data_IF_231057647616
#
_entry.id   IF_231057647616
#
_cell.length_a   1.000
_cell.length_b   1.000
_cell.length_c   1.000
_cell.angle_alpha   90.00
_cell.angle_beta   90.00
_cell.angle_gamma   90.00
#
_symmetry.space_group_name_H-M   'P 1'
#
loop_
_entity.id
_entity.type
_entity.pdbx_description
1 polymer ?
#
# COMPACT_ATOMS: atom_id res chain seq x y z
N UNK A 1 21.75 18.28 7.90
CA UNK A 1 20.02 17.97 7.36
C UNK A 1 19.64 16.60 7.49
N UNK A 2 18.34 16.94 8.09
CA UNK A 2 17.45 15.77 8.38
C UNK A 2 16.57 15.46 6.80
N UNK A 3 17.48 14.64 5.89
CA UNK A 3 16.90 14.10 4.83
C UNK A 3 16.13 12.61 4.60
N UNK A 4 14.70 13.24 4.40
CA UNK A 4 13.68 12.07 4.23
C UNK A 4 13.36 11.18 2.85
N UNK A 5 13.75 9.70 2.90
CA UNK A 5 12.79 9.12 1.96
C UNK A 5 11.50 8.73 2.00
N UNK A 6 10.74 9.20 1.21
CA UNK A 6 9.33 8.32 0.98
C UNK A 6 9.22 7.36 0.19
N UNK A 7 8.52 6.18 0.96
CA UNK A 7 7.94 5.55 0.49
C UNK A 7 6.19 5.67 0.53
N UNK A 8 5.48 6.11 -0.32
CA UNK A 8 4.28 6.62 -0.46
C UNK A 8 3.54 5.03 -0.84
N UNK A 9 3.63 4.71 -0.79
CA UNK A 9 2.91 2.83 -1.55
C UNK A 9 3.63 1.52 -0.85
N UNK A 10 2.67 1.32 0.46
CA UNK A 10 3.41 0.28 1.73
C UNK A 10 2.23 -0.50 1.63
N UNK A 11 2.58 -2.09 2.08
CA UNK A 11 1.14 -2.38 2.66
C UNK A 11 1.82 -2.73 4.12
N UNK A 12 0.92 -2.75 5.39
CA UNK A 12 0.43 -3.48 6.21
C UNK A 12 -0.34 -4.32 6.88
N UNK A 13 -0.36 -5.96 6.12
CA UNK A 13 -1.40 -7.24 6.28
C UNK A 13 -0.23 -8.49 7.08
N UNK A 14 -1.13 -8.88 7.82
CA UNK A 14 -0.65 -10.52 7.98
C UNK A 14 -2.05 -11.54 6.92
N UNK A 15 -1.31 -13.22 7.43
CA UNK A 15 -2.46 -13.97 6.55
C UNK A 15 -3.97 -13.71 7.44
N UNK A 16 -4.17 -13.18 8.46
CA UNK A 16 -5.34 -12.91 8.63
C UNK A 16 -6.52 -11.88 7.77
N UNK A 17 -5.68 -11.14 7.50
CA UNK A 17 -6.24 -10.02 6.52
C UNK A 17 -7.09 -10.30 4.74
N UNK A 18 -6.11 -10.50 4.01
CA UNK A 18 -6.50 -11.79 2.63
C UNK A 18 -6.97 -13.08 3.40
N UNK A 19 -7.71 -13.65 2.26
CA UNK A 19 -7.69 -15.12 1.87
C UNK A 19 -6.38 -15.36 1.07
N UNK A 20 -5.44 -16.12 2.17
CA UNK A 20 -4.47 -16.57 1.48
C UNK A 20 -4.56 -17.19 -0.04
N UNK A 21 -5.52 -18.43 0.38
CA UNK A 21 -5.57 -19.36 -0.99
C UNK A 21 -6.37 -18.14 -2.17
N UNK A 22 -7.33 -17.38 -1.94
CA UNK A 22 -7.54 -16.48 -2.87
C UNK A 22 -6.57 -15.67 -3.65
N UNK A 23 -5.88 -15.02 -2.96
CA UNK A 23 -4.67 -14.34 -3.29
C UNK A 23 -4.02 -14.92 -4.08
N UNK A 24 -3.07 -16.34 -3.51
CA UNK A 24 -2.53 -17.53 -4.32
C UNK A 24 -2.76 -18.07 -5.83
N UNK A 25 -4.95 -17.88 -5.65
CA UNK A 25 -5.31 -18.29 -7.05
C UNK A 25 -5.57 -17.29 -7.96
N UNK A 26 -5.39 -15.94 -7.82
CA UNK A 26 -5.60 -15.03 -8.71
C UNK A 26 -4.47 -14.03 -9.04
N UNK A 27 -3.13 -14.25 -7.79
CA UNK A 27 -2.09 -13.24 -9.04
C UNK A 27 -1.44 -14.10 -10.09
N UNK A 28 -1.61 -15.15 -10.91
CA UNK A 28 -1.46 -16.31 -11.44
C UNK A 28 -0.02 -16.34 -10.94
N UNK A 29 0.72 -16.69 -9.77
CA UNK A 29 1.34 -17.79 -9.08
C UNK A 29 1.24 -19.05 -9.39
N UNK A 30 -0.13 -19.08 -9.69
CA UNK A 30 -0.30 -20.41 -9.90
C UNK A 30 -0.54 -20.87 -11.46
N UNK A 31 0.06 -20.77 -12.55
CA UNK A 31 -0.37 -20.23 -13.80
C UNK A 31 -0.89 -21.59 -14.42
N UNK A 32 -1.72 -22.09 -14.97
CA UNK A 32 -2.00 -23.28 -15.66
C UNK A 32 -3.46 -23.63 -15.18
N UNK A 33 -4.52 -23.88 -16.37
CA UNK A 33 -6.32 -23.62 -15.79
C UNK A 33 -6.29 -25.39 -15.09
N UNK A 34 -5.87 -26.19 -15.65
CA UNK A 34 -5.80 -27.36 -14.62
C UNK A 34 -5.36 -27.93 -13.50
N UNK A 35 -4.66 -27.47 -12.95
CA UNK A 35 -3.84 -27.49 -11.52
C UNK A 35 -4.50 -26.53 -10.52
N UNK A 36 -4.97 -25.06 -11.25
CA UNK A 36 -6.05 -24.31 -10.32
C UNK A 36 -7.43 -24.81 -10.44
N UNK A 37 -8.33 -25.78 -10.90
CA UNK A 37 -9.28 -26.46 -10.84
C UNK A 37 -8.80 -27.88 -10.06
N UNK A 38 -7.74 -28.24 -9.98
CA UNK A 38 -7.85 -29.58 -8.94
C UNK A 38 -7.38 -28.75 -7.73
N UNK A 39 -6.78 -27.73 -7.51
CA UNK A 39 -6.47 -27.02 -5.92
C UNK A 39 -7.44 -26.64 -5.37
N UNK A 40 -8.40 -26.22 -6.27
CA UNK A 40 -10.08 -25.62 -5.92
C UNK A 40 -10.50 -26.62 -5.66
N UNK A 41 -10.60 -27.50 -6.14
CA UNK A 41 -11.64 -29.09 -5.57
C UNK A 41 -11.19 -29.39 -4.41
N UNK A 42 -9.61 -29.81 -4.43
CA UNK A 42 -8.71 -30.37 -3.06
C UNK A 42 -8.07 -29.75 -2.73
N UNK A 43 -8.10 -28.58 -1.44
CA UNK A 43 -7.45 -27.81 -0.90
C UNK A 43 -6.71 -28.27 0.30
N UNK A 44 -6.88 -29.59 0.45
CA UNK A 44 -5.71 -30.30 1.21
C UNK A 44 -4.27 -31.00 0.45
N UNK A 45 -4.34 -31.13 -0.78
CA UNK A 45 -3.43 -31.38 -1.76
C UNK A 45 -2.42 -30.71 -1.78
N UNK A 46 -2.29 -28.35 -1.35
CA UNK A 46 -1.67 -27.88 -1.42
C UNK A 46 -0.30 -28.23 -0.56
N UNK A 47 -0.60 -28.88 0.58
CA UNK A 47 0.70 -29.69 1.55
C UNK A 47 1.38 -30.35 1.01
N UNK A 48 0.51 -30.88 -0.05
CA UNK A 48 1.45 -32.09 -0.68
C UNK A 48 1.97 -31.98 -2.46
N UNK A 49 1.63 -30.39 -2.78
CA UNK A 49 2.17 -30.40 -4.43
C UNK A 49 3.41 -30.15 -4.64
N UNK A 50 4.53 -30.02 -3.76
CA UNK A 50 5.98 -29.77 -4.29
C UNK A 50 5.94 -31.24 -4.37
N UNK A 51 5.83 -32.55 -3.71
CA UNK A 51 6.31 -33.67 -3.63
C UNK A 51 5.88 -34.57 -4.87
N UNK A 52 4.79 -34.49 -5.09
CA UNK A 52 4.13 -34.77 -5.89
C UNK A 52 4.12 -34.02 -7.74
N UNK A 53 4.71 -33.35 -7.90
CA UNK A 53 5.52 -32.71 -8.90
C UNK A 53 6.78 -33.06 -9.10
N UNK A 54 7.17 -33.62 -8.26
CA UNK A 54 8.87 -33.72 -8.17
C UNK A 54 8.70 -35.48 -8.58
N UNK A 55 7.60 -36.37 -8.32
CA UNK A 55 7.76 -37.63 -8.61
C UNK A 55 6.63 -38.37 -9.67
N UNK A 56 6.49 -37.01 -10.40
CA UNK A 56 5.10 -37.05 -11.93
C UNK A 56 6.44 -37.06 -13.31
N UNK A 57 7.92 -36.02 -13.13
CA UNK A 57 8.26 -35.42 -14.18
C UNK A 57 9.68 -36.24 -14.50
N UNK A 58 9.57 -36.10 -16.18
CA UNK A 58 10.84 -36.73 -16.60
C UNK A 58 12.04 -35.66 -16.35
N UNK A 59 13.31 -36.26 -15.86
CA UNK A 59 14.35 -35.73 -15.39
C UNK A 59 14.46 -34.28 -15.88
N UNK A 60 15.02 -34.05 -17.16
CA UNK A 60 14.94 -32.83 -17.51
C UNK A 60 14.24 -31.49 -17.88
N UNK A 61 12.48 -31.95 -17.41
CA UNK A 61 11.41 -31.14 -17.50
C UNK A 61 11.47 -30.80 -15.80
N UNK A 62 11.98 -32.05 -14.52
CA UNK A 62 12.15 -31.65 -13.22
C UNK A 62 13.65 -30.85 -13.08
N UNK A 63 13.93 -30.68 -13.45
CA UNK A 63 15.52 -29.36 -13.58
C UNK A 63 14.90 -28.20 -14.18
N UNK A 64 14.25 -28.05 -15.19
CA UNK A 64 13.43 -26.21 -15.27
C UNK A 64 12.30 -25.88 -14.87
N UNK A 65 11.67 -27.03 -14.02
CA UNK A 65 10.73 -26.52 -12.97
C UNK A 65 11.05 -26.36 -11.42
N UNK A 66 12.17 -27.23 -10.92
CA UNK A 66 13.05 -26.88 -10.02
C UNK A 66 13.70 -25.48 -10.02
N UNK A 67 14.18 -25.06 -11.24
CA UNK A 67 15.14 -23.80 -11.42
C UNK A 67 14.07 -23.21 -11.29
N UNK A 68 13.03 -23.01 -12.28
CA UNK A 68 11.82 -21.91 -12.40
C UNK A 68 11.41 -21.82 -10.69
N UNK A 69 11.19 -22.81 -10.28
CA UNK A 69 10.28 -22.91 -8.78
C UNK A 69 11.42 -22.80 -7.76
N UNK A 70 12.29 -22.66 -7.84
CA UNK A 70 13.29 -22.54 -6.78
C UNK A 70 13.54 -21.04 -5.74
N UNK A 71 13.81 -20.01 -7.67
CA UNK A 71 13.51 -18.78 -7.39
C UNK A 71 12.04 -18.01 -7.05
N UNK A 72 10.88 -18.61 -7.60
CA UNK A 72 10.00 -17.85 -7.24
C UNK A 72 9.06 -18.91 -5.74
N UNK A 73 10.06 -19.94 -5.84
CA UNK A 73 9.26 -20.36 -4.19
C UNK A 73 10.13 -19.67 -3.36
N UNK A 74 11.12 -19.71 -3.22
CA UNK A 74 12.27 -18.63 -2.80
C UNK A 74 11.62 -17.04 -2.23
N UNK A 75 11.52 -16.51 -3.47
CA UNK A 75 10.88 -14.89 -3.27
C UNK A 75 9.39 -15.14 -2.28
N UNK A 76 8.49 -16.32 -2.81
CA UNK A 76 7.35 -16.69 -2.10
C UNK A 76 7.41 -16.97 -0.79
N UNK A 77 8.38 -17.58 -0.34
CA UNK A 77 8.61 -18.12 0.88
C UNK A 77 8.44 -16.79 2.17
N UNK A 78 9.82 -15.86 1.37
CA UNK A 78 10.08 -14.35 2.10
C UNK A 78 8.74 -13.78 2.26
N UNK A 79 7.83 -13.37 1.09
CA UNK A 79 6.64 -13.05 1.27
C UNK A 79 6.22 -13.64 2.23
N UNK A 80 5.85 -15.29 2.36
CA UNK A 80 5.06 -15.89 4.12
C UNK A 80 5.64 -15.42 5.12
N UNK A 81 7.36 -15.39 5.30
CA UNK A 81 8.08 -15.37 6.39
C UNK A 81 7.60 -14.03 6.74
N UNK A 82 6.94 -12.77 6.22
CA UNK A 82 7.09 -11.94 6.83
C UNK A 82 5.13 -11.78 7.11
N UNK A 83 4.40 -12.02 6.08
CA UNK A 83 2.85 -12.12 6.55
C UNK A 83 2.67 -13.11 7.33
N UNK A 84 3.41 -14.46 8.02
CA UNK A 84 3.18 -15.22 9.22
C UNK A 84 3.50 -14.13 10.73
N UNK A 85 4.80 -13.72 10.50
CA UNK A 85 4.84 -13.14 11.44
C UNK A 85 3.80 -12.59 12.10
N UNK A 86 3.73 -11.95 13.66
CA UNK A 86 3.05 -10.67 14.34
C UNK A 86 3.21 -9.38 13.99
N UNK A 87 2.06 -8.74 12.99
CA UNK A 87 1.97 -7.76 12.43
C UNK A 87 2.32 -6.55 13.43
N UNK A 88 2.19 -6.94 14.84
CA UNK A 88 2.42 -5.19 15.76
C UNK A 88 3.80 -5.39 15.67
N UNK A 89 5.43 -6.74 15.50
CA UNK A 89 6.31 -6.11 15.54
C UNK A 89 7.00 -5.80 13.98
N UNK A 90 6.24 -5.54 13.15
CA UNK A 90 6.26 -5.55 11.81
C UNK A 90 7.50 -4.42 11.06
N UNK A 91 7.14 -2.82 11.99
CA UNK A 91 8.20 -1.94 11.86
C UNK A 91 9.46 -2.02 12.50
N UNK A 92 9.23 -2.74 13.38
CA UNK A 92 10.99 -3.37 14.59
C UNK A 92 11.33 -4.09 13.65
N UNK A 93 10.95 -5.70 13.11
CA UNK A 93 12.00 -6.15 12.06
C UNK A 93 12.37 -5.58 10.99
N UNK A 94 11.87 -4.64 10.45
CA UNK A 94 11.92 -4.16 9.05
C UNK A 94 12.83 -2.74 9.35
N UNK A 95 12.84 -2.10 10.67
CA UNK A 95 13.79 -1.10 10.91
C UNK A 95 15.13 -1.79 11.44
N UNK A 96 15.16 -3.22 12.28
CA UNK A 96 16.11 -3.70 12.43
C UNK A 96 17.13 -4.24 11.21
N UNK A 97 16.63 -4.88 10.10
CA UNK A 97 17.19 -5.51 8.76
C UNK A 97 17.84 -4.17 8.17
N UNK A 98 16.99 -3.21 7.76
CA UNK A 98 17.32 -1.70 7.40
C UNK A 98 19.11 -1.36 7.88
N UNK A 99 18.63 -1.09 9.37
CA UNK A 99 20.20 -0.30 9.76
C UNK A 99 21.12 -1.34 10.11
N UNK A 100 21.18 -3.21 9.75
CA UNK A 100 22.39 -3.39 9.37
C UNK A 100 22.93 -3.54 8.39
N UNK A 101 22.37 -3.01 7.34
CA UNK A 101 23.47 -2.34 6.56
C UNK A 101 22.91 -0.75 6.37
N UNK A 102 23.83 -0.20 6.93
CA UNK A 102 24.07 1.61 7.06
C UNK A 102 24.35 1.96 5.83
N UNK A 103 24.81 1.56 4.53
CA UNK A 103 24.68 2.48 3.41
C UNK A 103 24.22 3.38 3.16
N UNK A 104 22.94 3.28 3.22
CA UNK A 104 21.78 4.87 3.08
C UNK A 104 20.84 5.13 4.04
N UNK A 105 20.90 4.35 4.92
CA UNK A 105 20.07 4.72 6.09
C UNK A 105 20.03 4.62 7.40
N UNK A 106 20.27 5.59 8.35
CA UNK A 106 20.48 5.77 9.97
C UNK A 106 21.20 7.10 10.20
N UNK A 107 20.88 7.08 11.05
CA UNK A 107 21.52 8.14 11.91
C UNK A 107 23.17 8.91 12.06
N UNK A 108 23.81 7.84 10.82
CA UNK A 108 25.49 7.76 10.55
C UNK A 108 25.48 9.58 9.76
N UNK A 109 27.13 9.93 9.95
CA UNK A 109 27.29 10.94 8.56
C UNK A 109 27.25 10.17 7.62
N UNK A 110 27.75 9.40 7.03
CA UNK A 110 27.46 8.08 5.99
C UNK A 110 26.05 8.25 5.56
N UNK A 111 25.07 8.43 6.48
CA UNK A 111 24.15 7.94 5.67
C UNK A 111 23.22 9.17 5.06
N UNK A 112 22.83 8.71 3.61
CA UNK A 112 22.04 9.43 2.78
C UNK A 112 20.80 9.99 3.58
N UNK A 113 20.18 9.24 3.93
CA UNK A 113 18.82 9.63 4.65
C UNK A 113 18.96 9.19 5.87
N UNK A 114 18.15 10.00 6.77
CA UNK A 114 17.83 9.48 8.40
C UNK A 114 16.76 9.08 8.68
N UNK A 115 15.35 9.13 7.56
CA UNK A 115 14.25 8.96 8.13
C UNK A 115 13.82 8.05 6.59
N UNK A 116 12.79 6.98 6.62
CA UNK A 116 12.00 6.84 5.86
C UNK A 116 10.78 7.12 6.33
N UNK A 117 10.17 7.60 5.46
CA UNK A 117 8.92 7.91 5.21
C UNK A 117 8.05 6.68 4.86
N UNK A 118 6.87 6.10 5.16
CA UNK A 118 6.01 4.97 4.53
C UNK A 118 4.32 5.38 4.75
N UNK A 119 3.76 5.07 3.59
CA UNK A 119 2.48 5.40 3.90
C UNK A 119 2.00 3.76 3.73
N UNK A 120 1.77 3.42 4.96
CA UNK A 120 0.84 1.85 4.63
C UNK A 120 -0.64 2.26 4.04
N UNK A 121 -0.92 1.60 3.36
CA UNK A 121 -2.28 1.41 2.71
C UNK A 121 -3.12 0.59 2.98
N UNK A 122 -4.06 0.72 3.85
CA UNK A 122 -5.21 -0.33 4.04
C UNK A 122 -5.97 -0.55 2.76
N UNK A 123 -6.20 -1.59 3.01
CA UNK A 123 -7.41 -2.48 1.52
C UNK A 123 -8.98 -2.48 2.53
N UNK A 124 -9.77 -2.43 2.23
CA UNK A 124 -11.08 -2.56 2.23
C UNK A 124 -11.61 -3.88 1.15
N UNK A 125 -11.54 -4.91 1.98
CA UNK A 125 -11.56 -6.20 1.03
C UNK A 125 -13.09 -6.73 0.84
N UNK A 126 -14.21 -5.59 1.08
CA UNK A 126 -15.29 -5.80 0.64
C UNK A 126 -16.32 -7.18 1.78
N UNK A 127 -15.90 -6.69 2.77
CA UNK A 127 -16.54 -7.72 3.63
C UNK A 127 -18.10 -7.99 3.83
N UNK A 128 -19.11 -7.10 2.91
CA UNK A 128 -20.42 -6.86 2.86
C UNK A 128 -20.80 -7.16 1.60
N UNK A 129 -19.92 -7.32 0.43
CA UNK A 129 -20.04 -7.10 -1.09
C UNK A 129 -19.57 -8.30 -1.87
N UNK A 130 -19.51 -9.24 -0.96
CA UNK A 130 -19.13 -10.97 -1.53
C UNK A 130 -19.77 -11.55 -2.20
N UNK A 131 -20.62 -11.15 -4.00
CA UNK A 131 -21.46 -11.71 -3.84
C UNK A 131 -21.56 -12.60 -5.12
N UNK A 132 -20.77 -12.41 -5.34
CA UNK A 132 -19.50 -12.91 -6.74
C UNK A 132 -19.33 -14.21 -6.74
N UNK A 133 -20.32 -15.46 -7.00
CA UNK A 133 -19.51 -16.93 -6.86
C UNK A 133 -18.47 -17.12 -7.65
N UNK A 134 -17.96 -16.38 -8.56
CA UNK A 134 -16.61 -16.37 -9.03
C UNK A 134 -15.73 -16.03 -8.08
N UNK A 135 -16.08 -15.24 -6.75
CA UNK A 135 -14.98 -14.98 -5.98
C UNK A 135 -14.86 -15.80 -5.65
N UNK A 136 -12.82 -16.53 -5.05
CA UNK A 136 -12.78 -17.73 -4.04
C UNK A 136 -12.84 -17.14 -3.02
N UNK A 137 -13.69 -16.49 -2.23
CA UNK A 137 -13.98 -15.78 -0.97
C UNK A 137 -15.25 -16.78 -0.46
N UNK A 138 -15.27 -18.18 -0.45
CA UNK A 138 -15.90 -18.83 0.10
C UNK A 138 -16.35 -18.81 1.71
N UNK A 139 -15.41 -17.49 1.88
CA UNK A 139 -15.49 -17.05 3.54
C UNK A 139 -15.25 -16.00 3.48
N UNK A 140 -15.98 -14.95 3.89
CA UNK A 140 -15.20 -13.42 4.01
C UNK A 140 -13.79 -13.16 4.45
N UNK A 141 -13.68 -12.25 3.89
CA UNK A 141 -11.65 -11.92 4.94
C UNK A 141 -12.15 -12.11 6.24
N UNK A 142 -10.84 -12.58 6.54
CA UNK A 142 -11.01 -12.94 8.54
C UNK A 142 -11.01 -11.57 9.09
N UNK A 143 -10.57 -10.60 8.31
CA UNK A 143 -10.80 -9.38 9.11
C UNK A 143 -11.25 -7.75 7.89
N UNK A 144 -12.22 -7.16 8.62
CA UNK A 144 -12.98 -5.86 7.90
C UNK A 144 -11.80 -5.16 8.25
N UNK A 145 -12.29 -3.51 7.57
CA UNK A 145 -11.11 -2.79 7.66
C UNK A 145 -10.80 -2.26 8.69
N UNK A 146 -11.62 -2.00 9.90
CA UNK A 146 -11.75 -1.45 11.02
C UNK A 146 -10.34 -2.43 12.29
N UNK A 147 -10.67 -4.11 11.63
CA UNK A 147 -9.63 -4.51 12.40
C UNK A 147 -8.18 -4.37 11.89
N UNK A 148 -7.75 -4.26 10.59
CA UNK A 148 -6.87 -3.84 9.52
C UNK A 148 -6.27 -2.70 10.47
N UNK A 149 -7.35 -1.41 10.97
CA UNK A 149 -7.03 -0.43 11.85
C UNK A 149 -6.09 -0.22 13.02
N UNK A 150 -7.05 -1.58 13.53
CA UNK A 150 -6.56 -1.95 15.38
C UNK A 150 -5.17 -2.62 14.93
N UNK A 151 -4.58 -3.37 14.00
CA UNK A 151 -3.38 -3.81 13.92
C UNK A 151 -2.30 -2.92 13.40
N UNK A 152 -2.16 -2.15 12.31
CA UNK A 152 -1.93 -1.25 11.94
C UNK A 152 -1.41 -0.07 13.00
N UNK A 153 -2.13 0.65 13.85
CA UNK A 153 -1.79 1.64 14.64
C UNK A 153 -1.61 0.50 16.17
N UNK A 154 -1.86 -0.44 16.35
CA UNK A 154 -1.02 -1.03 17.53
C UNK A 154 0.65 -1.52 16.60
N UNK A 155 0.82 -1.84 15.73
CA UNK A 155 2.11 -2.12 14.99
C UNK A 155 3.17 -0.60 15.00
N UNK A 156 2.18 0.36 15.25
CA UNK A 156 2.60 2.06 15.16
C UNK A 156 3.17 2.22 16.66
N UNK A 157 1.92 1.87 17.22
CA UNK A 157 2.40 1.64 18.80
C UNK A 157 3.41 1.21 19.28
N UNK A 158 3.44 0.26 19.32
CA UNK A 158 5.16 -0.66 19.16
C UNK A 158 6.35 -0.66 18.87
N UNK A 159 6.27 -0.12 17.83
CA UNK A 159 7.06 0.69 17.04
C UNK A 159 7.84 1.70 18.51
N UNK A 160 7.18 2.99 17.86
CA UNK A 160 7.75 4.09 18.86
C UNK A 160 7.77 3.51 20.46
N UNK A 161 7.48 2.51 21.04
CA UNK A 161 7.71 2.33 22.32
C UNK A 161 8.71 1.32 22.85
N UNK A 162 8.97 0.56 21.76
CA UNK A 162 10.13 -0.52 22.12
C UNK A 162 10.64 -0.74 21.16
N UNK A 163 12.17 -1.54 21.65
CA UNK A 163 13.03 -1.75 20.47
C UNK A 163 13.36 -3.17 20.39
N UNK A 164 13.90 -3.48 19.51
CA UNK A 164 14.08 -5.16 19.13
C UNK A 164 16.07 -4.99 19.58
N UNK A 165 16.29 -6.23 20.22
CA UNK A 165 17.79 -6.63 20.67
C UNK A 165 18.08 -7.86 20.44
N UNK A 166 19.28 -8.00 20.18
CA UNK A 166 19.71 -9.67 20.10
C UNK A 166 19.79 -9.83 21.58
N UNK A 167 19.22 -11.34 21.63
CA UNK A 167 18.88 -11.84 23.10
C UNK A 167 20.43 -11.84 23.81
N UNK A 168 20.64 -11.51 25.34
CA UNK A 168 22.05 -11.56 25.60
C UNK A 168 22.60 -12.63 25.87
N UNK A 169 21.83 -13.88 25.90
CA UNK A 169 22.31 -15.08 26.44
C UNK A 169 21.74 -16.31 25.01
N UNK A 170 21.07 -15.93 24.13
CA UNK A 170 20.38 -16.15 23.37
C UNK A 170 20.79 -15.67 21.50
N UNK A 171 22.32 -15.73 21.26
CA UNK A 171 22.31 -14.60 19.96
C UNK A 171 21.62 -15.26 18.79
N UNK A 172 21.09 -16.11 18.48
CA UNK A 172 19.70 -16.05 16.96
C UNK A 172 18.86 -15.15 17.44
N UNK A 173 18.00 -14.95 19.05
CA UNK A 173 16.86 -15.07 19.09
C UNK A 173 16.68 -13.21 19.52
N UNK A 174 15.98 -12.09 19.30
CA UNK A 174 15.27 -11.30 19.50
C UNK A 174 14.61 -11.03 20.64
N UNK A 175 14.78 -9.89 21.51
CA UNK A 175 14.07 -9.78 22.30
C UNK A 175 13.34 -7.92 22.81
N UNK A 176 12.33 -8.14 22.40
CA UNK A 176 11.47 -6.85 22.71
C UNK A 176 11.88 -6.13 23.82
N UNK A 177 12.20 -4.96 24.18
CA UNK A 177 12.27 -4.41 25.41
C UNK A 177 11.84 -2.81 25.16
N UNK A 178 11.60 -2.41 26.51
CA UNK A 178 10.99 -0.52 26.36
C UNK A 178 12.33 0.41 25.62
N UNK A 179 11.48 1.10 24.81
CA UNK A 179 12.84 2.01 23.46
C UNK A 179 13.21 3.11 24.66
N UNK A 180 14.28 3.62 24.88
CA UNK A 180 15.00 4.79 24.72
C UNK A 180 15.06 5.78 24.00
N UNK A 181 15.13 5.61 22.81
CA UNK A 181 15.20 5.93 21.53
C UNK A 181 14.39 6.98 21.47
N UNK A 182 14.44 8.31 21.41
CA UNK A 182 13.54 9.65 21.20
C UNK A 182 12.74 9.45 19.89
N UNK A 183 11.28 9.83 19.69
CA UNK A 183 10.88 9.53 18.31
C UNK A 183 11.36 9.88 17.52
N UNK A 184 12.14 11.28 17.24
CA UNK A 184 12.83 12.00 16.50
C UNK A 184 14.10 11.72 15.79
N UNK A 185 14.67 9.98 16.49
CA UNK A 185 15.50 9.84 15.71
C UNK A 185 15.42 7.98 15.33
N UNK A 186 13.61 7.72 15.42
CA UNK A 186 13.26 6.38 14.91
C UNK A 186 13.58 6.95 13.87
N UNK A 187 13.42 5.45 12.82
CA UNK A 187 14.06 5.48 11.34
C UNK A 187 12.74 5.57 10.50
N UNK A 188 11.36 5.14 10.80
CA UNK A 188 10.48 5.59 10.08
C UNK A 188 9.65 6.83 10.69
N UNK A 189 8.76 7.48 9.52
CA UNK A 189 7.85 8.25 10.01
C UNK A 189 6.58 7.71 9.12
N UNK A 190 5.54 7.41 9.72
CA UNK A 190 4.33 6.41 9.47
C UNK A 190 3.06 6.72 9.53
N UNK A 191 2.71 7.43 7.97
CA UNK A 191 1.48 8.21 7.17
C UNK A 191 0.56 7.27 6.91
N UNK A 192 -0.62 6.61 7.29
CA UNK A 192 -1.15 5.80 7.05
C UNK A 192 -2.52 6.42 6.26
N UNK A 193 -3.11 5.60 5.15
CA UNK A 193 -4.22 4.97 4.68
C UNK A 193 -5.04 4.58 4.60
N UNK A 194 -6.33 5.36 4.87
CA UNK A 194 -7.67 4.54 5.63
C UNK A 194 -8.32 3.86 3.63
N UNK A 195 -8.32 2.85 3.83
CA UNK A 195 -9.27 2.02 3.13
C UNK A 195 -10.52 2.50 3.26
N UNK A 196 -11.30 2.35 2.15
CA UNK A 196 -12.47 2.54 2.01
C UNK A 196 -13.15 1.84 0.41
N UNK A 197 -14.36 1.27 0.55
CA UNK A 197 -15.28 0.94 -0.67
C UNK A 197 -16.42 1.30 -0.48
N UNK A 198 -16.83 2.28 -1.21
CA UNK A 198 -18.32 3.25 -0.54
C UNK A 198 -19.38 1.91 -0.55
N UNK A 199 -19.19 1.08 -1.81
CA UNK A 199 -20.40 -0.24 -1.66
C UNK A 199 -20.50 -0.83 -0.38
N UNK A 200 -19.49 -0.85 0.44
CA UNK A 200 -19.61 -1.67 1.75
C UNK A 200 -19.99 -0.89 3.06
N UNK A 201 -20.81 0.50 2.78
CA UNK A 201 -20.97 1.80 3.35
C UNK A 201 -22.55 2.11 2.99
N UNK A 202 -23.49 2.57 4.00
CA UNK A 202 -24.27 3.66 3.82
C UNK A 202 -23.65 5.27 3.78
N UNK A 203 -24.65 6.09 3.67
CA UNK A 203 -23.78 7.57 3.09
C UNK A 203 -23.17 7.78 4.97
N UNK A 204 -23.92 7.51 5.96
CA UNK A 204 -23.59 7.67 7.18
C UNK A 204 -22.68 7.13 7.73
N UNK A 205 -22.85 6.24 7.38
CA UNK A 205 -21.18 5.53 7.88
C UNK A 205 -20.30 5.93 7.63
N UNK A 206 -20.11 6.16 5.89
CA UNK A 206 -18.93 7.28 5.39
C UNK A 206 -19.12 8.50 6.16
N UNK A 207 -19.86 9.28 6.34
CA UNK A 207 -20.21 10.67 7.43
C UNK A 207 -18.83 10.19 8.12
N UNK A 208 -19.58 9.57 9.56
CA UNK A 208 -18.97 8.66 10.20
C UNK A 208 -17.56 8.70 10.31
N UNK A 209 -17.10 7.75 9.32
CA UNK A 209 -16.22 8.17 9.20
C UNK A 209 -15.02 9.26 8.68
N UNK A 210 -15.21 9.62 8.24
CA UNK A 210 -14.72 11.20 7.89
C UNK A 210 -14.79 12.10 9.18
N UNK A 211 -15.79 11.88 10.32
CA UNK A 211 -16.18 12.74 11.34
C UNK A 211 -15.22 12.05 12.05
N UNK A 212 -14.79 10.68 12.13
CA UNK A 212 -14.07 10.07 13.09
C UNK A 212 -12.56 10.44 13.39
N UNK A 213 -12.29 10.06 11.87
CA UNK A 213 -10.91 9.88 11.37
C UNK A 213 -10.20 11.34 10.87
N UNK A 214 -11.01 12.61 10.14
CA UNK A 214 -10.44 13.62 9.45
C UNK A 214 -11.12 14.61 9.93
N UNK A 215 -11.74 14.66 11.19
CA UNK A 215 -12.56 15.95 12.18
C UNK A 215 -10.77 16.99 12.05
N UNK A 216 -11.67 18.17 12.05
CA UNK A 216 -10.62 19.31 12.15
C UNK A 216 -9.53 19.48 10.66
N UNK A 217 -9.25 18.68 9.50
CA UNK A 217 -8.62 18.87 8.55
C UNK A 217 -8.66 20.03 7.86
N UNK A 218 -10.39 20.63 7.67
CA UNK A 218 -10.45 21.63 6.99
C UNK A 218 -9.79 22.79 7.66
N UNK A 219 -9.50 22.96 8.68
CA UNK A 219 -8.99 24.14 9.64
C UNK A 219 -7.82 24.09 9.47
N UNK A 220 -6.88 22.88 9.35
CA UNK A 220 -5.48 22.96 9.38
C UNK A 220 -5.57 22.98 7.89
N UNK A 221 -5.60 23.62 7.03
CA UNK A 221 -5.12 23.65 5.87
C UNK A 221 -3.59 23.86 5.31
N UNK A 222 -3.15 24.79 6.35
CA UNK A 222 -1.89 24.66 6.20
C UNK A 222 -1.18 22.99 6.44
N UNK A 223 -0.28 22.70 5.09
CA UNK A 223 0.78 21.64 5.38
C UNK A 223 1.35 20.90 6.88
N UNK A 224 2.36 22.47 6.81
CA UNK A 224 2.99 22.18 8.33
C UNK A 224 2.41 21.66 9.47
N UNK A 225 1.07 22.08 9.90
CA UNK A 225 0.42 22.58 11.01
C UNK A 225 -0.28 20.81 10.37
N UNK A 226 -0.40 20.70 9.76
CA UNK A 226 -1.03 19.03 9.45
C UNK A 226 -0.17 18.29 9.89
N UNK A 227 1.17 18.29 8.63
CA UNK A 227 2.23 17.43 9.27
C UNK A 227 2.41 17.10 10.32
N UNK A 228 2.76 18.39 11.43
CA UNK A 228 2.93 17.92 12.94
C UNK A 228 1.93 17.46 13.60
N UNK A 229 0.70 18.00 13.52
CA UNK A 229 -0.17 16.98 13.97
C UNK A 229 -0.49 15.44 13.81
N UNK A 230 -0.42 15.12 12.96
CA UNK A 230 -0.24 13.75 11.90
C UNK A 230 0.97 12.53 12.58
N UNK A 231 2.30 13.81 12.52
CA UNK A 231 3.54 13.32 13.49
C UNK A 231 3.28 13.24 15.26
N UNK A 232 3.15 14.42 15.76
CA UNK A 232 2.73 14.09 17.42
C UNK A 232 1.61 12.59 17.66
N UNK A 233 0.88 12.90 16.73
CA UNK A 233 0.11 11.31 17.04
C UNK A 233 1.00 9.65 16.79
N UNK A 234 1.81 9.98 16.19
CA UNK A 234 2.56 8.57 15.79
C UNK A 234 2.84 7.96 17.15
N UNK A 235 2.59 6.66 17.14
CA UNK A 235 2.70 5.94 18.54
C UNK A 235 2.23 6.46 19.92
N UNK A 236 1.41 7.56 20.11
CA UNK A 236 0.36 8.10 20.77
C UNK A 236 -0.58 6.75 21.14
N UNK A 237 -1.43 6.76 20.19
CA UNK A 237 -2.25 5.72 20.11
C UNK A 237 -2.25 4.36 20.01
N UNK A 238 -2.77 3.68 20.99
CA UNK A 238 -2.97 2.00 21.05
C UNK A 238 -4.57 1.76 21.22
N UNK A 239 -4.94 1.27 20.63
CA UNK A 239 -6.37 0.68 20.12
C UNK A 239 -6.77 -0.66 20.97
N UNK A 240 -7.48 -0.85 21.56
CA UNK A 240 -7.93 -1.99 21.98
C UNK A 240 -9.26 -2.03 21.63
N UNK A 241 -9.21 -3.81 20.75
CA UNK A 241 -10.18 -3.92 19.70
C UNK A 241 -11.77 -4.03 20.44
N UNK A 242 -11.90 -4.90 21.76
CA UNK A 242 -12.98 -5.15 22.87
C UNK A 242 -13.18 -3.76 23.11
N UNK A 243 -12.74 -2.83 23.68
CA UNK A 243 -12.86 -1.28 24.04
C UNK A 243 -14.09 -0.69 22.86
N UNK A 244 -13.00 -0.87 21.86
CA UNK A 244 -13.42 -0.54 20.15
C UNK A 244 -15.00 -0.79 19.78
N UNK A 245 -15.03 -1.85 20.10
CA UNK A 245 -16.39 -2.34 19.54
C UNK A 245 -17.68 -2.48 20.91
N UNK A 246 -17.28 -2.22 22.25
CA UNK A 246 -18.20 -2.61 23.14
C UNK A 246 -18.31 -0.88 23.35
N UNK A 247 -17.04 0.53 23.07
CA UNK A 247 -18.02 1.13 23.66
C UNK A 247 -18.71 2.47 22.41
N UNK A 248 -18.99 1.91 21.73
CA UNK A 248 -19.56 2.65 20.03
C UNK A 248 -20.04 3.79 20.33
N UNK A 249 -20.27 4.36 21.72
CA UNK A 249 -21.15 5.77 21.82
C UNK A 249 -20.15 7.02 22.42
N UNK A 250 -18.80 6.10 23.23
CA UNK A 250 -18.21 7.38 23.85
C UNK A 250 -17.11 7.74 22.67
N UNK A 251 -16.62 7.32 21.85
CA UNK A 251 -15.47 7.89 20.63
C UNK A 251 -15.96 8.68 20.19
N UNK A 252 -17.09 9.26 20.13
CA UNK A 252 -17.51 9.66 18.91
C UNK A 252 -16.97 11.58 19.01
N UNK A 253 -16.75 11.71 20.49
CA UNK A 253 -16.71 13.34 21.06
C UNK A 253 -14.93 13.29 21.24
N UNK A 254 -14.48 12.51 20.69
CA UNK A 254 -12.76 12.38 21.55
C UNK A 254 -12.03 12.90 19.90
N UNK A 255 -10.95 13.51 19.91
CA UNK A 255 -10.05 13.64 19.12
C UNK A 255 -9.00 12.70 19.36
N UNK A 256 -9.43 11.86 20.44
CA UNK A 256 -7.98 10.54 20.24
C UNK A 256 -8.11 9.69 19.05
N UNK A 257 -8.50 10.03 17.86
CA UNK A 257 -9.08 9.22 16.76
C UNK A 257 -8.62 10.38 15.30
N UNK A 258 -8.63 11.02 15.80
CA UNK A 258 -8.40 12.13 14.40
C UNK A 258 -6.79 12.48 14.07
N UNK A 259 -6.32 13.03 13.18
CA UNK A 259 -4.68 12.63 12.53
C UNK A 259 -4.37 11.56 13.03
N UNK A 260 -4.73 10.54 12.40
CA UNK A 260 -4.26 8.77 12.02
C UNK A 260 -4.15 8.64 10.71
N UNK A 261 -4.92 9.25 10.04
CA UNK A 261 -4.95 8.84 8.15
C UNK A 261 -4.07 10.08 7.77
N UNK A 262 -3.64 10.17 6.70
CA UNK A 262 -2.19 11.00 6.14
C UNK A 262 -3.70 11.29 4.44
N UNK A 263 -4.66 10.10 4.72
CA UNK A 263 -4.78 9.78 3.29
C UNK A 263 -5.91 8.68 2.93
N UNK A 264 -6.63 8.20 1.92
CA UNK A 264 -7.11 7.49 1.39
C UNK A 264 -6.96 6.40 0.58
N UNK A 265 -7.37 5.18 0.48
CA UNK A 265 -6.86 4.18 0.14
C UNK A 265 -8.22 3.87 -0.84
N UNK A 266 -8.29 3.47 -2.61
CA UNK A 266 -9.07 3.08 -3.24
C UNK A 266 -8.68 2.21 -3.85
N UNK A 267 -9.87 1.04 -4.04
CA UNK A 267 -8.98 -0.41 -4.98
C UNK A 267 -10.37 -0.82 -5.28
N UNK A 268 -10.35 0.13 -6.79
CA UNK A 268 -11.35 -0.69 -7.90
C UNK A 268 -11.38 -2.12 -8.23
N UNK A 269 -10.16 -2.48 -8.22
CA UNK A 269 -10.12 -4.27 -8.35
C UNK A 269 -11.56 -5.58 -7.16
N UNK A 270 -11.54 -4.63 -6.33
CA UNK A 270 -12.41 -4.93 -5.14
C UNK A 270 -14.05 -4.45 -5.34
N UNK A 271 -14.40 -3.68 -6.27
CA UNK A 271 -15.62 -3.02 -6.96
C UNK A 271 -16.02 -1.78 -6.47
N UNK A 272 -14.85 -0.84 -5.69
CA UNK A 272 -15.07 0.29 -5.95
C UNK A 272 -15.57 0.90 -7.81
N UNK A 273 -16.79 1.55 -7.34
CA UNK A 273 -16.62 2.38 -9.10
C UNK A 273 -16.33 3.82 -8.90
N UNK A 274 -15.60 4.11 -9.21
CA UNK A 274 -15.18 5.52 -9.24
C UNK A 274 -16.67 6.92 -9.76
N UNK A 275 -17.32 6.12 -11.27
CA UNK A 275 -18.37 6.87 -11.18
C UNK A 275 -19.63 5.95 -11.89
N UNK A 276 -19.99 5.57 -10.67
CA UNK A 276 -22.03 4.79 -10.93
C UNK A 276 -22.78 5.78 -10.69
N UNK A 277 -22.47 6.41 -12.47
CA UNK A 277 -24.10 6.97 -12.87
C UNK A 277 -25.11 6.50 -12.83
N UNK A 278 -25.33 5.20 -13.28
CA UNK A 278 -26.48 4.39 -13.33
C UNK A 278 -27.31 4.34 -11.69
N UNK A 279 -26.04 4.34 -10.83
CA UNK A 279 -26.64 4.02 -9.57
C UNK A 279 -26.86 5.44 -8.56
N UNK A 280 -27.84 5.81 -8.15
CA UNK A 280 -27.65 7.49 -7.62
C UNK A 280 -27.21 7.59 -6.78
N UNK A 281 -27.55 6.18 -5.78
CA UNK A 281 -27.36 6.31 -4.20
C UNK A 281 -25.59 5.98 -3.99
N UNK A 282 -25.41 5.28 -4.59
CA UNK A 282 -23.74 4.95 -4.67
C UNK A 282 -22.71 6.15 -5.51
N UNK A 283 -23.46 6.92 -6.38
CA UNK A 283 -22.89 7.87 -6.88
C UNK A 283 -22.68 9.13 -5.79
N UNK A 284 -24.06 9.54 -5.01
CA UNK A 284 -24.01 10.42 -3.72
C UNK A 284 -22.73 10.21 -3.20
N UNK A 285 -22.58 9.09 -2.45
CA UNK A 285 -21.89 8.63 -1.50
C UNK A 285 -20.57 8.96 -2.33
N UNK A 286 -20.13 8.59 -3.58
CA UNK A 286 -18.70 8.58 -4.04
C UNK A 286 -18.55 10.38 -4.10
N UNK A 287 -19.53 10.53 -4.50
CA UNK A 287 -19.66 12.82 -4.93
C UNK A 287 -18.88 13.04 -3.26
N UNK A 288 -20.10 12.86 -2.65
CA UNK A 288 -19.39 13.27 -1.18
C UNK A 288 -17.98 12.69 -0.71
N UNK A 289 -17.34 11.30 -1.05
CA UNK A 289 -15.83 11.34 -0.86
C UNK A 289 -14.78 12.33 -1.42
N UNK A 290 -15.07 12.28 -2.28
CA UNK A 290 -14.27 13.09 -3.34
C UNK A 290 -14.36 14.71 -2.65
N UNK A 291 -15.85 15.15 -2.33
CA UNK A 291 -15.97 16.90 -1.95
C UNK A 291 -15.44 16.47 -0.71
N UNK A 292 -15.34 15.53 0.57
CA UNK A 292 -14.30 15.79 1.42
C UNK A 292 -13.01 15.28 1.45
N UNK A 293 -12.93 14.97 0.69
CA UNK A 293 -11.06 14.64 0.30
C UNK A 293 -10.93 16.08 -0.75
N UNK A 294 -11.42 16.71 -0.97
CA UNK A 294 -11.41 17.92 -1.30
C UNK A 294 -10.96 19.15 -0.25
N UNK A 295 -12.47 18.88 0.46
CA UNK A 295 -12.39 20.07 1.76
C UNK A 295 -11.52 19.95 2.56
N UNK A 296 -11.13 18.96 2.77
CA UNK A 296 -10.05 18.46 4.12
C UNK A 296 -8.55 18.25 3.17
N UNK A 297 -8.71 18.61 2.23
CA UNK A 297 -7.04 18.29 1.43
C UNK A 297 -6.62 17.08 1.75
N UNK A 298 -7.19 16.08 1.35
CA UNK A 298 -7.21 14.40 1.78
C UNK A 298 -6.37 13.96 0.14
N UNK A 299 -5.51 13.31 0.50
CA UNK A 299 -4.66 12.60 -1.15
C UNK A 299 -5.71 11.27 -1.06
N UNK A 300 -5.70 11.09 -2.05
CA UNK A 300 -6.18 9.87 -3.00
C UNK A 300 -5.29 8.52 -3.28
N UNK A 301 -4.77 7.21 -2.90
CA UNK A 301 -4.24 6.69 -3.77
C UNK A 301 -4.90 5.77 -4.25
N UNK A 302 -5.50 5.11 -5.73
CA UNK A 302 -6.44 4.51 -6.39
C UNK A 302 -5.09 3.29 -6.64
N UNK A 303 -5.29 2.16 -6.47
CA UNK A 303 -4.81 1.03 -7.51
C UNK A 303 -5.51 0.68 -8.96
N UNK A 304 -4.37 1.21 -10.02
CA UNK A 304 -4.32 1.26 -11.13
C UNK A 304 -3.22 0.20 -11.77
N UNK A 305 -3.65 -1.20 -12.25
CA UNK A 305 -3.43 -2.15 -12.68
C UNK A 305 -4.09 -2.85 -13.18
N UNK A 306 -4.07 -3.62 -14.41
CA UNK A 306 -5.14 -4.95 -14.14
C UNK A 306 -4.62 -5.95 -14.14
N UNK A 307 -3.41 -6.04 -12.87
CA UNK A 307 -3.38 -7.24 -12.17
C UNK A 307 -3.86 -6.78 -10.55
N UNK A 308 -3.73 -8.20 -9.42
CA UNK A 308 -4.35 -7.77 -8.14
C UNK A 308 -5.25 -7.85 -7.52
N UNK A 309 -5.81 -7.97 -6.63
CA UNK A 309 -6.91 -8.70 -6.03
C UNK A 309 -8.04 -8.34 -6.80
N UNK A 310 -8.62 -8.83 -7.79
CA UNK A 310 -10.04 -8.89 -9.15
C UNK A 310 -11.00 -9.67 -7.79
N UNK A 311 -11.96 -8.74 -7.39
CA UNK A 311 -13.06 -9.88 -6.87
C UNK A 311 -14.21 -8.64 -7.82
N UNK A 312 -14.13 -7.94 -8.28
CA UNK A 312 -15.09 -7.34 -9.77
C UNK A 312 -15.49 -8.18 -10.54
N UNK A 313 -16.22 -8.57 -11.52
CA UNK A 313 -16.31 -8.54 -13.22
C UNK A 313 -15.92 -7.66 -13.25
N UNK A 314 -16.29 -6.35 -13.30
CA UNK A 314 -16.32 -5.36 -13.95
C UNK A 314 -14.72 -4.70 -13.41
N UNK A 315 -14.12 -5.27 -12.65
CA UNK A 315 -12.79 -4.48 -12.60
C UNK A 315 -11.50 -4.04 -13.23
N UNK A 316 -11.50 -4.21 -14.96
CA UNK A 316 -10.60 -3.61 -15.24
C UNK A 316 -11.51 -2.26 -16.16
N UNK A 317 -12.52 -2.26 -15.87
CA UNK A 317 -13.45 -1.52 -16.40
C UNK A 317 -13.21 -0.04 -15.21
N UNK A 318 -13.32 -0.27 -13.98
CA UNK A 318 -13.76 0.12 -12.46
C UNK A 318 -12.17 0.93 -12.92
N UNK A 319 -10.93 -0.08 -12.87
CA UNK A 319 -9.37 0.28 -12.51
C UNK A 319 -9.05 1.14 -13.76
N UNK A 320 -9.47 1.13 -15.26
CA UNK A 320 -9.03 1.81 -16.45
C UNK A 320 -9.19 3.42 -15.82
N UNK A 321 -7.95 4.15 -15.91
CA UNK A 321 -7.95 5.93 -15.88
C UNK A 321 -9.03 6.24 -17.42
N UNK A 322 -8.83 5.84 -17.95
CA UNK A 322 -9.47 6.37 -19.15
C UNK A 322 -11.07 5.98 -19.67
N UNK A 323 -11.41 5.24 -18.70
CA UNK A 323 -12.90 5.24 -18.57
C UNK A 323 -13.51 6.11 -17.38
N UNK A 324 -14.11 5.27 -16.29
CA UNK A 324 -14.83 5.74 -15.34
C UNK A 324 -13.68 7.26 -14.66
N UNK A 325 -12.55 6.89 -14.47
CA UNK A 325 -11.84 7.58 -14.10
C UNK A 325 -11.76 9.45 -14.67
N UNK A 326 -11.77 9.34 -15.98
CA UNK A 326 -11.73 10.29 -16.77
C UNK A 326 -13.19 11.25 -16.75
N UNK A 327 -14.48 10.57 -16.51
CA UNK A 327 -15.50 11.41 -16.06
C UNK A 327 -15.43 12.35 -14.68
N UNK A 328 -14.22 11.87 -13.56
CA UNK A 328 -14.03 12.07 -12.51
C UNK A 328 -12.81 13.53 -12.75
N UNK A 329 -12.52 12.90 -13.64
CA UNK A 329 -10.96 14.14 -13.80
C UNK A 329 -11.64 14.95 -14.51
N UNK A 330 -12.25 15.22 -15.49
CA UNK A 330 -13.08 16.05 -16.04
C UNK A 330 -14.19 17.16 -15.78
N UNK A 331 -14.17 16.98 -14.47
CA UNK A 331 -15.06 17.56 -13.73
C UNK A 331 -14.59 18.82 -13.35
N UNK A 332 -14.81 19.74 -13.11
CA UNK A 332 -14.52 21.32 -12.57
C UNK A 332 -14.70 21.20 -10.98
N UNK A 333 -15.66 20.20 -10.69
CA UNK A 333 -16.33 20.72 -9.16
C UNK A 333 -14.93 19.35 -8.65
N UNK A 334 -14.15 18.88 -9.19
CA UNK A 334 -13.26 17.53 -8.64
C UNK A 334 -11.60 18.17 -9.00
N UNK A 335 -11.45 19.17 -9.70
CA UNK A 335 -10.09 20.15 -10.05
C UNK A 335 -9.37 20.13 -9.35
N UNK A 336 -9.44 20.17 -8.33
CA UNK A 336 -8.54 20.00 -6.88
C UNK A 336 -8.29 18.49 -6.48
N UNK A 337 -8.65 17.62 -6.85
CA UNK A 337 -8.62 16.44 -5.71
C UNK A 337 -7.02 16.25 -6.29
N UNK A 338 -7.01 15.56 -5.43
CA UNK A 338 -5.28 15.15 -5.19
C UNK A 338 -5.19 13.26 -5.01
N UNK A 339 -5.19 12.55 -6.48
CA UNK A 339 -4.95 11.70 -6.95
C UNK A 339 -3.22 10.92 -7.23
N UNK A 340 -3.00 9.47 -6.85
CA UNK A 340 -2.23 9.05 -7.19
C UNK A 340 -3.06 7.95 -7.64
N UNK A 341 -2.75 7.66 -9.13
CA UNK A 341 -2.62 6.40 -10.12
C UNK A 341 -1.52 5.44 -9.57
N UNK A 342 -1.67 4.08 -8.95
CA UNK A 342 -0.39 3.57 -8.53
C UNK A 342 -0.12 2.84 -10.21
N UNK A 343 1.25 2.16 -9.65
CA UNK A 343 1.81 1.53 -11.00
C UNK A 343 2.07 1.99 -12.26
N UNK A 344 1.61 3.07 -12.21
CA UNK A 344 2.30 4.08 -13.36
C UNK A 344 1.44 3.49 -14.66
N UNK A 345 -0.17 3.00 -14.21
CA UNK A 345 -0.75 2.27 -15.04
C UNK A 345 -0.82 1.19 -15.47
N UNK A 346 -0.19 -0.27 -14.80
CA UNK A 346 0.56 -1.40 -15.65
C UNK A 346 -0.39 -2.21 -15.74
N UNK A 347 -0.39 -2.80 -16.98
CA UNK A 347 -1.06 -3.08 -17.78
C UNK A 347 -0.16 -4.37 -18.55
N UNK A 348 -0.92 -5.89 -18.31
CA UNK A 348 -0.16 -7.14 -18.85
C UNK A 348 0.62 -7.21 -20.71
N UNK A 349 0.82 -7.58 -21.32
CA UNK A 349 1.67 -7.43 -22.28
C UNK A 349 2.29 -6.14 -22.77
N UNK A 350 2.64 -5.72 -21.71
CA UNK A 350 3.17 -4.11 -21.72
C UNK A 350 2.38 -2.95 -22.50
N UNK A 351 1.54 -3.32 -22.42
CA UNK A 351 0.55 -2.24 -22.80
C UNK A 351 0.41 -0.98 -22.45
N UNK A 352 0.71 0.01 -23.04
CA UNK A 352 0.80 1.73 -22.27
C UNK A 352 -0.35 2.35 -22.58
N UNK A 353 -1.56 2.42 -22.66
CA UNK A 353 -2.72 2.83 -22.73
C UNK A 353 -3.05 3.40 -21.30
N UNK A 354 -3.18 2.87 -20.52
CA UNK A 354 -3.34 3.90 -18.96
C UNK A 354 -2.33 3.97 -18.82
N UNK A 355 -1.25 3.99 -18.83
CA UNK A 355 0.39 4.92 -18.36
C UNK A 355 -0.23 6.14 -19.22
N UNK A 356 -0.44 6.15 -20.89
CA UNK A 356 -0.01 7.12 -21.76
C UNK A 356 -1.23 7.95 -21.30
N UNK A 357 -2.68 7.36 -20.44
CA UNK A 357 -3.86 8.23 -19.97
C UNK A 357 -3.52 9.31 -19.13
N UNK A 358 -2.74 8.31 -17.78
CA UNK A 358 -2.11 9.01 -16.91
C UNK A 358 -1.12 10.31 -17.55
N UNK A 359 -0.13 9.82 -17.82
CA UNK A 359 0.87 11.06 -18.28
C UNK A 359 0.06 12.39 -19.15
N UNK A 360 -0.62 12.16 -19.54
CA UNK A 360 -1.93 12.90 -20.62
C UNK A 360 -2.40 13.88 -19.63
N UNK A 361 -2.94 13.35 -18.35
CA UNK A 361 -3.79 14.03 -17.37
C UNK A 361 -2.95 15.06 -16.74
N UNK A 362 -1.63 15.06 -16.48
CA UNK A 362 -0.91 15.84 -16.25
C UNK A 362 -0.75 17.12 -16.65
N UNK A 363 -1.49 17.43 -18.03
CA UNK A 363 -1.29 18.69 -18.70
C UNK A 363 -2.79 19.49 -17.91
N UNK A 364 -3.19 18.49 -17.93
CA UNK A 364 -4.44 18.91 -17.66
C UNK A 364 -5.24 19.61 -16.21
N UNK A 365 -4.77 18.25 -15.16
CA UNK A 365 -4.67 18.32 -13.71
C UNK A 365 -3.48 18.33 -13.19
N UNK A 366 -2.88 19.50 -12.17
CA UNK A 366 -2.21 19.66 -11.75
C UNK A 366 -2.03 18.78 -9.89
N UNK A 367 -2.81 18.21 -9.92
CA UNK A 367 -3.21 17.40 -8.46
C UNK A 367 -3.05 15.64 -8.90
N UNK A 368 -3.19 15.34 -10.02
CA UNK A 368 -2.51 13.86 -10.51
C UNK A 368 -1.49 13.61 -10.64
N UNK A 369 -1.19 12.44 -9.73
CA UNK A 369 -0.12 11.42 -9.67
C UNK A 369 0.09 10.11 -10.43
N UNK A 370 1.46 9.96 -10.10
CA UNK A 370 1.35 8.25 -10.14
C UNK A 370 2.82 7.85 -9.62
N UNK A 371 2.34 6.78 -9.21
CA UNK A 371 4.11 5.63 -8.29
C UNK A 371 4.20 4.55 -9.14
N UNK A 372 5.63 4.22 -8.78
CA UNK A 372 6.72 3.14 -9.54
C UNK A 372 6.38 1.68 -8.94
N UNK A 373 5.58 1.69 -7.62
CA UNK A 373 5.32 0.83 -7.21
C UNK A 373 5.30 -0.84 -7.79
N UNK A 374 5.67 -1.75 -7.21
CA UNK A 374 5.79 -3.12 -7.86
C UNK A 374 6.25 -2.90 -9.51
N UNK A 375 6.36 -1.71 -9.44
CA UNK A 375 7.40 -2.03 -11.51
C UNK A 375 8.28 -2.03 -11.77
N UNK A 376 9.46 -2.24 -10.55
CA UNK A 376 11.17 -1.60 -10.56
C UNK A 376 11.35 -2.93 -9.63
N UNK A 377 11.60 -4.39 -9.80
CA UNK A 377 12.24 -4.89 -8.83
C UNK A 377 13.68 -5.11 -9.03
N UNK A 378 14.19 -4.49 -10.25
CA UNK A 378 15.25 -4.97 -10.84
C UNK A 378 16.09 -3.12 -11.52
N UNK A 379 17.03 -2.73 -10.96
CA UNK A 379 17.67 -1.88 -11.01
C UNK A 379 17.52 -1.02 -13.35
N UNK A 380 17.66 -2.31 -13.74
CA UNK A 380 16.83 -2.09 -15.03
C UNK A 380 15.60 -2.02 -15.58
N UNK A 381 14.39 -1.58 -14.61
CA UNK A 381 12.84 -1.43 -14.46
C UNK A 381 12.97 0.19 -14.78
N UNK A 382 14.10 0.69 -14.02
CA UNK A 382 14.14 2.22 -13.72
C UNK A 382 13.91 2.66 -15.24
N UNK A 383 14.45 2.07 -16.83
CA UNK A 383 14.21 2.87 -17.65
C UNK A 383 12.61 2.71 -18.08
N UNK A 384 12.08 2.17 -18.26
CA UNK A 384 10.45 2.32 -18.15
C UNK A 384 10.08 3.92 -17.41
N UNK A 385 10.52 3.92 -16.37
CA UNK A 385 10.24 4.67 -15.30
C UNK A 385 10.78 6.20 -16.18
N UNK A 386 12.39 6.35 -16.16
CA UNK A 386 12.80 7.62 -17.48
C UNK A 386 12.29 7.89 -18.28
N UNK A 387 11.68 6.65 -19.00
CA UNK A 387 10.77 7.22 -20.27
C UNK A 387 9.66 7.76 -20.37
N UNK A 388 9.06 8.03 -19.27
CA UNK A 388 7.82 8.08 -18.29
C UNK A 388 8.28 10.48 -18.44
N UNK A 389 9.53 10.00 -17.81
CA UNK A 389 9.94 11.62 -17.21
C UNK A 389 10.08 12.32 -18.37
N UNK A 390 9.57 13.62 -18.30
CA UNK A 390 9.51 14.48 -19.17
C UNK A 390 9.56 15.75 -18.23
N UNK A 391 9.95 17.34 -18.94
CA UNK A 391 9.54 18.48 -17.71
C UNK A 391 8.21 18.33 -17.10
N UNK A 392 7.13 17.86 -17.86
CA UNK A 392 5.93 18.07 -17.89
C UNK A 392 4.68 17.36 -16.28
N UNK A 393 6.22 15.97 -16.42
CA UNK A 393 5.63 14.81 -15.42
C UNK A 393 6.57 14.30 -14.28
N UNK A 394 7.76 14.70 -14.35
CA UNK A 394 8.66 14.45 -13.48
C UNK A 394 8.47 14.94 -12.22
N UNK A 395 7.37 16.19 -11.65
CA UNK A 395 7.15 16.71 -10.88
C UNK A 395 6.20 15.83 -10.15
N UNK A 396 5.36 14.28 -11.08
CA UNK A 396 4.20 14.05 -10.78
C UNK A 396 4.71 12.21 -10.44
N UNK A 397 5.78 11.86 -10.59
CA UNK A 397 6.10 10.66 -10.24
C UNK A 397 6.43 10.24 -9.06
N UNK A 398 5.74 9.45 -8.38
CA UNK A 398 6.26 9.41 -6.68
C UNK A 398 7.20 7.86 -6.65
N UNK A 399 7.68 7.71 -5.76
CA UNK A 399 8.53 6.54 -5.43
C UNK A 399 7.40 6.03 -4.53
N UNK A 400 7.17 4.16 -4.79
CA UNK A 400 6.63 3.46 -3.62
C UNK A 400 7.07 2.01 -4.39
N UNK A 401 7.04 1.26 -2.82
CA UNK A 401 8.18 -0.17 -3.07
C UNK A 401 7.34 -1.33 -3.44
N UNK A 402 5.41 -0.92 -2.95
CA UNK A 402 4.39 -2.24 -2.90
C UNK A 402 4.73 -3.02 -1.61
N UNK A 403 5.48 -2.97 -0.42
CA UNK A 403 5.90 -4.13 0.11
C UNK A 403 4.83 -4.25 0.95
N UNK A 404 4.28 -5.27 1.13
CA UNK A 404 5.11 -6.61 0.92
C UNK A 404 5.02 -7.52 0.32
N UNK A 405 4.19 -7.31 -0.79
CA UNK A 405 3.86 -7.42 -2.27
C UNK A 405 5.14 -7.33 -3.25
N UNK A 406 5.88 -6.77 -3.25
CA UNK A 406 6.95 -6.83 -3.81
C UNK A 406 7.51 -7.99 -3.95
N UNK A 407 7.48 -8.38 -2.45
CA UNK A 407 8.83 -9.52 -2.24
C UNK A 407 8.49 -11.52 -3.12
N UNK A 408 7.11 -10.93 -3.86
CA UNK A 408 7.14 -11.91 -5.29
C UNK A 408 8.24 -12.01 -6.09
N UNK A 409 8.75 -10.60 -5.89
CA UNK A 409 9.66 -10.43 -7.08
C UNK A 409 11.15 -10.00 -6.66
N UNK A 410 11.06 -9.22 -5.19
CA UNK A 410 12.29 -9.40 -4.88
C UNK A 410 12.60 -9.73 -3.66
N UNK A 411 13.94 -9.93 -3.30
CA UNK A 411 14.49 -10.82 -1.86
C UNK A 411 14.17 -10.09 -0.92
N UNK A 412 14.52 -8.50 -0.92
CA UNK A 412 13.60 -7.96 0.28
C UNK A 412 13.72 -6.69 -0.08
N UNK A 413 13.07 -5.89 1.11
CA UNK A 413 12.82 -4.52 1.21
C UNK A 413 13.92 -3.56 0.87
N UNK A 414 15.34 -4.11 1.43
CA UNK A 414 16.22 -3.54 1.60
C UNK A 414 16.88 -3.64 -0.14
N UNK A 415 16.89 -5.04 -0.82
CA UNK A 415 17.14 -4.97 -1.71
C UNK A 415 16.23 -3.91 -2.96
N UNK A 416 14.87 -4.03 -2.51
CA UNK A 416 13.77 -3.09 -3.80
C UNK A 416 14.78 -1.20 -3.68
N UNK A 417 14.54 -1.22 -2.16
CA UNK A 417 14.99 0.33 -2.28
C UNK A 417 16.27 0.36 -2.74
N UNK A 418 17.62 -0.39 -2.87
CA UNK A 418 18.97 -0.18 -3.36
C UNK A 418 18.53 0.10 -4.78
N UNK A 419 17.90 -0.98 -5.63
CA UNK A 419 17.43 -1.19 -6.66
C UNK A 419 17.15 0.52 -7.29
N UNK A 420 16.22 1.08 -6.86
CA UNK A 420 16.14 2.80 -6.82
C UNK A 420 17.48 3.40 -6.61
N UNK A 421 17.59 3.25 -5.37
CA UNK A 421 18.99 4.20 -5.06
C UNK A 421 20.30 4.61 -6.09
N UNK A 422 20.66 2.75 -6.74
CA UNK A 422 21.82 2.63 -7.46
C UNK A 422 21.23 2.25 -8.66
N UNK A 423 20.33 2.55 -9.22
CA UNK A 423 19.66 2.75 -10.48
C UNK A 423 20.51 3.37 -11.36
N UNK A 424 21.00 3.13 -12.52
CA UNK A 424 22.13 4.45 -13.14
C UNK A 424 21.21 4.85 -14.53
N UNK A 425 19.76 4.69 -14.21
CA UNK A 425 18.93 4.98 -15.41
C UNK A 425 18.28 6.28 -15.40
N UNK A 426 18.01 6.89 -13.71
CA UNK A 426 17.97 8.00 -12.92
C UNK A 426 19.03 8.55 -12.37
N UNK A 427 19.01 10.21 -12.38
CA UNK A 427 19.45 10.93 -12.07
C UNK A 427 19.50 11.21 -10.52
N UNK A 428 20.63 11.86 -10.29
CA UNK A 428 20.29 12.21 -8.87
C UNK A 428 18.96 13.42 -8.38
N UNK A 429 18.83 14.28 -9.06
CA UNK A 429 17.43 15.24 -9.11
C UNK A 429 16.34 14.01 -9.59
N UNK A 430 16.20 13.60 -10.52
CA UNK A 430 15.16 12.80 -10.73
C UNK A 430 14.70 11.79 -9.88
N UNK A 431 15.90 11.23 -9.17
CA UNK A 431 15.40 10.32 -7.75
C UNK A 431 15.51 11.34 -6.42
N UNK A 432 15.57 12.14 -6.30
CA UNK A 432 15.02 13.24 -5.36
C UNK A 432 13.40 13.50 -5.41
N UNK A 433 13.23 14.35 -6.83
CA UNK A 433 11.57 14.19 -6.78
C UNK A 433 10.99 12.97 -6.30
N UNK A 434 11.63 11.82 -6.93
CA UNK A 434 10.40 10.77 -6.85
C UNK A 434 10.26 10.16 -5.25
N UNK A 435 11.70 10.51 -4.77
CA UNK A 435 11.63 10.11 -3.14
C UNK A 435 11.61 11.39 -2.30
N UNK A 436 11.75 12.29 -2.28
CA UNK A 436 11.58 13.66 -1.24
C UNK A 436 10.63 14.47 -1.74
N UNK A 437 10.54 15.03 -2.98
CA UNK A 437 9.92 16.28 -3.42
C UNK A 437 8.35 16.13 -3.52
N UNK A 438 8.30 15.16 -4.57
CA UNK A 438 7.22 14.83 -4.96
C UNK A 438 6.15 14.32 -3.48
N UNK A 439 6.62 13.27 -3.37
CA UNK A 439 6.00 12.60 -1.91
C UNK A 439 5.11 13.37 -1.22
N UNK A 440 6.20 14.18 -0.71
CA UNK A 440 5.68 15.34 0.42
C UNK A 440 4.73 16.39 -0.19
N UNK A 441 4.97 16.82 -1.50
CA UNK A 441 4.16 17.67 -1.90
C UNK A 441 2.55 16.64 -2.15
N UNK A 442 2.36 15.01 -2.20
CA UNK A 442 1.48 14.27 -2.23
C UNK A 442 0.65 14.64 -1.33
N UNK A 443 1.69 14.30 -0.32
CA UNK A 443 0.61 13.38 0.93
C UNK A 443 0.64 15.48 1.41
N UNK A 444 0.81 16.12 1.64
CA UNK A 444 0.62 17.45 2.67
C UNK A 444 0.45 18.48 1.69
N UNK A 445 0.51 18.64 0.57
CA UNK A 445 0.20 19.74 -0.28
C UNK A 445 1.04 20.73 -0.28
N UNK A 446 2.26 20.30 -0.31
CA UNK A 446 3.14 21.69 0.19
C UNK A 446 3.53 21.95 -1.25
N UNK A 447 3.68 23.30 -1.33
CA UNK A 447 4.05 23.93 -2.65
C UNK A 447 5.57 24.23 -2.49
N UNK A 448 6.08 23.52 -3.66
CA UNK A 448 7.92 23.58 -3.24
C UNK A 448 8.02 25.11 -3.04
N UNK A 449 9.63 24.80 -2.35
CA UNK A 449 10.01 26.17 -1.35
C UNK A 449 11.10 26.53 -3.03
#
# INVERSE_FOLDING_TARGET
MDRKFYDIHYHLFDLSHPNLLAFLLRDDLISKGSVKKMMLKFPFLIKFLPLWMLLLTPSKVATRIKDYLSNDAKNFRNLLSVIEGAIEYHFLYTEYFLLRNKKYFGNTEESKYNRIVVSPLLMDFGYKNLRNEDCFYNLPPAKPVMHQVVDLFNAVWFYYNYDLIIHPEKERRLKLIPTSVPKEEKLFEIYPFLGINTQNYDLQEIMALFDKYFRGYEEDRDPTIRKKKLYDKLGTVRIDLEEMILKKKEYVDNDYYTYLFAGIKLYPPLGFDPWPEENVSELEKVRYLYSECIRKNIPITVHCSDRGYVTSPDAYELTDPSNKWQKVLTRPEFDELRINFAHMGAQHDDKLEWRNTIINSFKTNQYVYTDCSCQTPLKADYEKVKKMMSPDSESRILFGSDFVINLIWSESYNEYLYNFLETPHLDNRQKELMCEINPEKFLFGMQGM
#
